data_IF_644569149548
#
_entry.id   IF_644569149548
#
_cell.length_a   1.000
_cell.length_b   1.000
_cell.length_c   1.000
_cell.angle_alpha   90.00
_cell.angle_beta   90.00
_cell.angle_gamma   90.00
#
_symmetry.space_group_name_H-M   'P 1'
#
loop_
_entity.id
_entity.type
_entity.pdbx_description
1 polymer ?
#
# COMPACT_ATOMS: atom_id res chain seq x y z
N UNK A 1 17.04 -3.58 -2.81
CA UNK A 1 15.44 -4.22 -3.02
C UNK A 1 15.65 -3.95 -4.55
N UNK A 2 14.98 -4.71 -5.92
CA UNK A 2 14.52 -5.09 -6.72
C UNK A 2 13.64 -3.94 -7.49
N UNK A 3 12.66 -3.88 -7.26
CA UNK A 3 12.17 -2.36 -7.71
C UNK A 3 12.38 -1.04 -7.77
N UNK A 4 13.38 -0.93 -6.59
CA UNK A 4 14.22 0.13 -6.44
C UNK A 4 15.00 0.56 -7.86
N UNK A 5 15.68 -0.87 -7.57
CA UNK A 5 17.44 -0.78 -8.77
C UNK A 5 16.94 -1.20 -10.05
N UNK A 6 15.59 -1.75 -10.46
CA UNK A 6 14.79 -1.58 -11.86
C UNK A 6 14.49 -0.03 -12.01
N UNK A 7 14.21 0.71 -10.92
CA UNK A 7 13.49 1.50 -11.24
C UNK A 7 14.76 2.99 -11.53
N UNK A 8 15.83 2.91 -11.15
CA UNK A 8 17.03 3.79 -11.15
C UNK A 8 17.48 3.55 -12.36
N UNK A 9 17.70 2.03 -12.79
CA UNK A 9 18.02 2.09 -13.99
C UNK A 9 17.00 2.10 -15.16
N UNK A 10 15.76 2.41 -15.54
CA UNK A 10 14.61 2.40 -15.91
C UNK A 10 15.32 4.19 -16.54
N UNK A 11 14.95 4.09 -18.33
CA UNK A 11 15.27 5.37 -19.18
C UNK A 11 14.03 6.39 -18.55
N UNK A 12 12.47 5.64 -18.71
CA UNK A 12 11.55 6.37 -18.43
C UNK A 12 11.09 7.71 -17.01
N UNK A 13 11.67 8.50 -17.64
CA UNK A 13 11.71 9.66 -17.09
C UNK A 13 10.56 9.94 -16.06
N UNK A 14 9.24 9.52 -16.61
CA UNK A 14 8.07 9.79 -16.12
C UNK A 14 7.40 8.99 -14.74
N UNK A 15 8.40 7.25 -15.29
CA UNK A 15 8.23 6.42 -13.83
C UNK A 15 8.76 6.92 -13.02
N UNK A 16 10.04 7.32 -13.61
CA UNK A 16 11.20 7.54 -12.17
C UNK A 16 10.35 8.83 -11.26
N UNK A 17 9.89 9.61 -11.66
CA UNK A 17 8.96 11.07 -11.37
C UNK A 17 8.08 10.45 -10.33
N UNK A 18 7.04 9.75 -11.06
CA UNK A 18 5.60 9.25 -10.01
C UNK A 18 6.23 8.05 -8.72
N UNK A 19 7.19 6.66 -9.18
CA UNK A 19 8.28 6.02 -8.69
C UNK A 19 8.36 7.37 -6.97
N UNK A 20 9.00 8.54 -7.54
CA UNK A 20 9.68 9.23 -6.33
C UNK A 20 9.13 9.91 -5.44
N UNK A 21 7.92 10.26 -6.36
CA UNK A 21 6.86 10.85 -5.40
C UNK A 21 6.12 10.08 -4.47
N UNK A 22 5.69 9.16 -4.90
CA UNK A 22 5.29 7.94 -4.01
C UNK A 22 6.41 7.45 -3.16
N UNK A 23 7.44 7.34 -3.20
CA UNK A 23 8.38 7.38 -2.44
C UNK A 23 8.12 8.37 -1.20
N UNK A 24 8.35 9.24 -1.36
CA UNK A 24 8.23 10.57 -0.63
C UNK A 24 6.90 10.26 0.32
N UNK A 25 6.10 10.46 -0.14
CA UNK A 25 4.57 9.88 0.52
C UNK A 25 4.86 9.11 1.36
N UNK A 26 5.22 7.89 1.05
CA UNK A 26 5.92 6.41 2.04
C UNK A 26 6.49 7.34 3.07
N UNK A 27 7.80 7.57 2.58
CA UNK A 27 8.67 7.91 3.68
C UNK A 27 8.37 9.24 5.15
N UNK A 28 7.23 9.90 4.35
CA UNK A 28 6.83 11.01 5.34
C UNK A 28 5.84 10.18 6.02
N UNK A 29 5.14 9.54 5.46
CA UNK A 29 4.46 8.93 6.29
C UNK A 29 4.48 8.23 7.75
N UNK A 30 6.19 7.50 7.10
CA UNK A 30 6.63 6.34 8.48
C UNK A 30 7.67 7.49 9.00
N UNK A 31 8.03 8.57 8.61
CA UNK A 31 8.43 9.76 10.20
C UNK A 31 7.42 10.40 10.51
N UNK A 32 6.03 10.18 10.45
CA UNK A 32 5.30 11.27 11.01
C UNK A 32 4.49 9.63 12.05
N UNK A 33 4.31 8.57 11.50
CA UNK A 33 3.60 7.50 12.53
C UNK A 33 4.80 6.73 12.94
N UNK A 34 4.80 5.83 13.93
CA UNK A 34 5.04 4.41 14.14
C UNK A 34 4.45 3.61 13.04
N UNK A 35 5.75 2.47 13.60
CA UNK A 35 5.06 1.25 12.22
C UNK A 35 3.81 0.46 13.02
N UNK A 36 3.15 0.45 14.13
CA UNK A 36 2.39 0.17 14.99
C UNK A 36 1.03 0.88 14.29
N UNK A 37 1.25 2.08 13.77
CA UNK A 37 0.31 3.23 13.95
C UNK A 37 -0.30 3.17 12.01
N UNK A 38 0.77 2.39 11.52
CA UNK A 38 0.81 2.00 10.17
C UNK A 38 -0.13 1.00 9.60
N UNK A 39 -1.15 1.31 8.53
CA UNK A 39 -1.61 -0.28 8.29
C UNK A 39 -1.74 -0.20 6.26
N UNK A 40 -2.20 -1.32 5.91
CA UNK A 40 -2.09 -0.90 4.37
C UNK A 40 -3.17 -2.17 4.18
N UNK A 41 -4.02 -1.40 3.24
CA UNK A 41 -5.38 -2.05 2.79
C UNK A 41 -5.24 -2.92 1.77
N UNK A 42 -4.90 -3.89 1.40
CA UNK A 42 -4.95 -5.09 0.36
C UNK A 42 -6.47 -5.26 0.02
N UNK A 43 -6.27 -5.46 -1.39
CA UNK A 43 -7.37 -6.20 -1.81
C UNK A 43 -7.25 -6.71 -3.11
N UNK A 44 -6.06 -7.51 -3.65
CA UNK A 44 -5.65 -8.54 -4.35
C UNK A 44 -5.17 -7.60 -5.96
N UNK A 45 -5.95 -6.55 -5.96
CA UNK A 45 -5.65 -5.75 -7.67
C UNK A 45 -4.59 -4.94 -7.97
N UNK A 46 -4.44 -4.73 -8.91
CA UNK A 46 -3.66 -4.49 -9.23
C UNK A 46 -2.88 -3.17 -8.51
N UNK A 47 -3.74 -2.23 -7.84
CA UNK A 47 -3.02 -0.82 -7.61
C UNK A 47 -2.73 -1.19 -6.58
N UNK A 48 -3.25 -2.17 -5.78
CA UNK A 48 -2.55 -2.20 -4.20
C UNK A 48 -1.53 -3.11 -4.36
N UNK A 49 -1.35 -3.93 -5.36
CA UNK A 49 -0.22 -4.75 -5.49
C UNK A 49 1.11 -4.25 -5.98
N UNK A 50 0.81 -3.00 -6.69
CA UNK A 50 1.72 -1.71 -6.76
C UNK A 50 2.23 -1.45 -5.80
N UNK A 51 0.85 -0.67 -5.02
CA UNK A 51 1.41 -0.35 -3.42
C UNK A 51 2.33 -1.08 -2.37
N UNK A 52 1.76 -2.23 -2.36
CA UNK A 52 2.62 -3.59 -1.36
C UNK A 52 4.11 -3.14 -2.35
N UNK A 53 4.47 -3.28 -3.48
CA UNK A 53 5.85 -3.31 -3.76
C UNK A 53 6.72 -1.66 -3.50
N UNK A 54 5.61 -0.54 -4.02
CA UNK A 54 5.98 0.82 -3.38
C UNK A 54 5.70 0.74 -2.18
N UNK A 55 5.77 0.10 -1.13
CA UNK A 55 5.50 0.52 0.39
C UNK A 55 7.13 -0.17 0.58
N UNK A 56 7.46 -1.56 0.17
CA UNK A 56 8.05 -2.55 0.77
C UNK A 56 9.74 -1.99 -0.04
N UNK A 57 9.02 -0.64 -0.84
CA UNK A 57 10.13 -0.10 -1.75
C UNK A 57 10.65 1.04 -0.56
N UNK A 58 9.59 2.01 0.04
CA UNK A 58 9.93 3.22 0.94
C UNK A 58 10.44 3.08 2.34
N UNK A 59 10.09 1.63 2.85
CA UNK A 59 10.22 0.68 4.11
C UNK A 59 11.86 0.62 3.88
N UNK A 60 12.26 0.27 2.96
CA UNK A 60 13.75 -0.53 2.67
C UNK A 60 14.71 0.99 2.82
N UNK A 61 14.00 1.51 2.25
CA UNK A 61 14.83 3.37 1.76
C UNK A 61 14.63 3.94 3.30
N UNK A 62 13.81 3.76 3.86
CA UNK A 62 13.55 4.53 5.21
C UNK A 62 13.83 3.94 6.08
N UNK A 63 14.47 2.82 6.10
CA UNK A 63 15.28 2.02 7.08
C UNK A 63 16.71 1.88 7.02
N UNK A 64 17.26 1.79 5.34
CA UNK A 64 18.87 2.72 5.00
C UNK A 64 18.78 3.72 5.34
N UNK A 65 18.56 4.87 5.55
CA UNK A 65 18.42 6.02 6.05
C UNK A 65 18.78 6.26 7.94
N UNK A 66 18.13 5.33 8.05
CA UNK A 66 18.34 5.53 10.16
C UNK A 66 18.72 4.16 10.27
N UNK A 67 19.54 3.17 9.67
CA UNK A 67 20.61 2.20 10.00
C UNK A 67 21.24 1.41 9.82
N UNK A 68 22.42 0.84 9.34
CA UNK A 68 23.35 -0.08 9.36
C UNK A 68 22.94 -1.64 9.62
N UNK A 69 21.81 -2.25 9.14
CA UNK A 69 22.05 -3.35 10.25
C UNK A 69 21.08 -4.60 9.07
N UNK A 70 21.59 -5.30 9.12
CA UNK A 70 22.16 -6.45 7.83
C UNK A 70 20.52 -7.95 8.56
N UNK A 71 19.07 -6.95 8.65
CA UNK A 71 18.00 -7.57 9.15
C UNK A 71 17.02 -7.91 7.93
N UNK A 72 16.70 -9.20 8.53
CA UNK A 72 15.15 -9.94 7.27
C UNK A 72 14.72 -8.81 6.57
N UNK A 73 13.84 -9.01 5.28
CA UNK A 73 13.22 -7.67 4.64
C UNK A 73 12.01 -8.06 5.09
N UNK A 74 11.84 -8.49 6.19
CA UNK A 74 9.87 -8.84 6.19
C UNK A 74 9.33 -7.50 6.19
N UNK A 75 8.31 -7.30 5.30
CA UNK A 75 7.33 -6.17 5.44
C UNK A 75 6.82 -5.86 6.84
N UNK A 76 6.84 -5.10 7.45
CA UNK A 76 6.40 -5.20 8.92
C UNK A 76 5.00 -4.20 9.55
N UNK A 77 4.61 -3.42 8.04
CA UNK A 77 3.33 -2.98 7.70
C UNK A 77 2.14 -3.67 8.10
N UNK A 78 1.42 -3.67 8.65
CA UNK A 78 0.31 -4.53 9.03
C UNK A 78 -0.79 -4.36 7.30
N UNK A 79 -1.19 -5.93 6.79
CA UNK A 79 -1.81 -5.89 5.73
C UNK A 79 -3.58 -5.48 6.13
N UNK A 80 -4.39 -5.29 6.11
CA UNK A 80 -5.87 -5.20 6.09
C UNK A 80 -6.47 -5.60 4.96
N UNK A 81 -7.42 -7.07 4.17
CA UNK A 81 -7.74 -8.03 4.08
C UNK A 81 -9.20 -7.67 4.22
N UNK A 82 -10.21 -6.95 3.32
CA UNK A 82 -12.16 -7.68 3.81
C UNK A 82 -12.25 -8.40 2.63
N UNK A 83 -12.27 -9.32 3.27
CA UNK A 83 -12.55 -10.67 2.31
C UNK A 83 -14.58 -10.63 2.22
N UNK A 84 -14.67 -10.74 1.21
CA UNK A 84 -16.46 -10.71 0.85
C UNK A 84 -16.54 -12.26 0.42
N UNK A 85 -17.58 -13.04 0.72
CA UNK A 85 -17.85 -14.27 0.10
C UNK A 85 -18.58 -13.93 -1.27
N UNK A 86 -18.65 -13.09 -1.99
CA UNK A 86 -19.34 -12.75 -3.28
C UNK A 86 -18.08 -11.96 -4.11
N UNK A 87 -16.84 -12.18 -3.82
CA UNK A 87 -15.48 -11.74 -4.59
C UNK A 87 -14.96 -13.43 -5.31
N UNK A 88 -14.98 -13.12 -6.31
CA UNK A 88 -14.39 -14.24 -7.16
C UNK A 88 -13.37 -15.39 -6.07
N UNK A 89 -13.09 -16.55 -5.82
CA UNK A 89 -12.22 -17.25 -5.08
C UNK A 89 -10.73 -17.12 -5.00
N UNK A 90 -10.38 -16.83 -6.47
CA UNK A 90 -8.72 -15.96 -7.36
C UNK A 90 -8.52 -15.36 -6.07
N UNK A 91 -9.23 -14.16 -6.08
CA UNK A 91 -8.50 -12.90 -5.68
C UNK A 91 -8.42 -13.32 -3.68
N UNK A 92 -9.23 -14.26 -3.33
CA UNK A 92 -8.67 -14.45 -2.15
C UNK A 92 -7.55 -15.52 -2.06
N UNK A 93 -7.28 -16.39 -2.87
CA UNK A 93 -5.67 -17.44 -3.21
C UNK A 93 -4.93 -16.42 -3.78
N UNK A 94 -4.82 -15.32 -4.08
CA UNK A 94 -4.07 -14.42 -4.62
C UNK A 94 -3.37 -14.18 -3.55
N UNK A 95 -4.52 -13.19 -2.79
CA UNK A 95 -4.40 -12.45 -1.27
C UNK A 95 -3.77 -13.33 -0.41
N UNK A 96 -3.93 -14.81 -0.27
CA UNK A 96 -3.03 -15.70 0.68
C UNK A 96 -1.89 -15.85 0.13
N UNK A 97 -1.54 -16.29 -1.10
CA UNK A 97 -0.47 -16.83 -1.66
C UNK A 97 0.39 -15.37 -1.64
N UNK A 98 -0.02 -14.26 -1.58
CA UNK A 98 0.77 -13.12 -1.92
C UNK A 98 1.32 -12.33 -0.11
N UNK A 99 0.57 -13.07 0.99
CA UNK A 99 0.73 -12.65 1.89
C UNK A 99 1.71 -13.90 2.39
N UNK A 100 1.99 -15.10 2.01
CA UNK A 100 2.56 -16.23 2.50
C UNK A 100 4.13 -15.66 1.78
N UNK A 101 4.04 -15.26 0.72
CA UNK A 101 5.63 -14.83 -0.27
C UNK A 101 6.00 -13.67 0.29
N UNK A 102 5.35 -13.15 0.78
CA UNK A 102 5.68 -12.03 1.44
C UNK A 102 5.75 -11.54 2.80
N UNK A 103 5.52 -12.59 3.35
CA UNK A 103 5.50 -12.95 4.98
C UNK A 103 4.62 -11.31 5.72
N UNK A 104 3.91 -11.27 4.88
CA UNK A 104 2.47 -9.98 5.30
C UNK A 104 2.21 -10.14 6.72
N UNK A 105 1.80 -9.69 8.13
CA UNK A 105 1.09 -9.75 8.90
C UNK A 105 -0.75 -9.30 8.02
N UNK A 106 -1.27 -10.59 8.25
CA UNK A 106 -2.42 -10.35 7.54
C UNK A 106 -4.08 -10.48 8.34
N UNK A 107 -4.39 -8.97 8.41
CA UNK A 107 -5.67 -9.29 9.17
C UNK A 107 -6.85 -9.81 8.13
N UNK A 108 -7.34 -10.92 8.55
CA UNK A 108 -8.54 -10.68 7.83
C UNK A 108 -9.90 -10.05 8.63
N UNK A 109 -10.93 -9.55 7.84
CA UNK A 109 -12.06 -8.55 8.04
C UNK A 109 -13.29 -9.62 7.64
N UNK A 110 -14.09 -10.07 7.57
CA UNK A 110 -15.33 -10.69 7.40
C UNK A 110 -16.62 -9.98 7.63
N UNK A 111 -16.90 -8.78 8.10
CA UNK A 111 -17.71 -7.51 8.00
C UNK A 111 -18.22 -7.08 7.05
N UNK A 112 -19.09 -6.20 6.88
CA UNK A 112 -18.76 -5.17 6.00
C UNK A 112 -17.50 -3.43 6.45
N UNK A 113 -17.43 -2.97 5.32
CA UNK A 113 -16.11 -2.07 5.56
C UNK A 113 -16.28 -1.24 7.00
N UNK A 114 -17.10 -0.69 6.96
CA UNK A 114 -17.16 0.43 8.16
C UNK A 114 -16.91 -0.29 9.71
N UNK A 115 -17.93 -1.27 10.11
CA UNK A 115 -17.85 -1.91 11.04
C UNK A 115 -16.73 -2.71 11.32
N UNK A 116 -16.23 -3.52 10.43
CA UNK A 116 -14.76 -3.97 10.44
C UNK A 116 -13.25 -2.98 10.47
N UNK A 117 -13.32 -1.76 10.03
CA UNK A 117 -12.88 -0.40 10.64
C UNK A 117 -12.73 -0.01 11.76
N UNK A 118 -14.00 0.14 12.16
CA UNK A 118 -14.53 0.80 13.43
C UNK A 118 -13.76 -0.33 14.46
N UNK A 119 -14.21 -1.36 14.33
CA UNK A 119 -13.20 -2.83 15.64
C UNK A 119 -12.00 -2.96 15.66
N UNK A 120 -10.96 -2.58 13.86
CA UNK A 120 -9.83 -2.92 13.87
C UNK A 120 -9.06 -1.21 14.79
N UNK A 121 -9.52 -0.42 14.51
CA UNK A 121 -9.21 0.83 14.93
C UNK A 121 -9.71 0.87 16.58
N UNK A 122 -10.51 0.47 16.87
CA UNK A 122 -10.41 0.78 18.61
C UNK A 122 -9.63 -0.76 18.97
N UNK A 123 -9.24 -1.91 18.30
CA UNK A 123 -8.42 -2.66 19.02
C UNK A 123 -6.71 -2.32 18.35
N UNK A 124 -6.65 -1.72 17.87
CA UNK A 124 -5.01 -1.41 17.47
C UNK A 124 -5.12 0.29 17.34
N UNK A 125 -3.62 0.67 17.70
CA UNK A 125 -3.20 2.23 17.28
C UNK A 125 -3.10 2.72 16.19
N UNK A 126 -3.81 1.90 14.91
CA UNK A 126 -3.69 2.69 13.23
C UNK A 126 -4.34 3.68 13.37
N UNK A 127 -3.57 4.66 12.94
CA UNK A 127 -3.67 6.04 12.53
C UNK A 127 -3.69 6.60 11.21
N UNK A 128 -3.19 6.06 10.28
CA UNK A 128 -2.53 5.94 9.25
C UNK A 128 -3.05 4.76 8.10
N UNK A 129 -3.56 5.12 7.01
CA UNK A 129 -3.93 3.57 6.21
C UNK A 129 -3.51 3.81 4.86
N UNK A 130 -2.13 3.12 4.52
CA UNK A 130 -2.16 2.91 2.50
C UNK A 130 -3.38 2.45 1.97
N UNK A 131 -3.78 3.29 1.39
CA UNK A 131 -5.13 2.79 0.15
C UNK A 131 -4.13 3.12 -1.17
N UNK A 132 -4.53 2.03 -1.91
CA UNK A 132 -4.18 2.18 -3.61
C UNK A 132 -5.31 2.77 -4.73
N UNK A 133 -5.78 3.91 -4.34
CA UNK A 133 -6.39 4.59 -4.98
C UNK A 133 -6.28 5.46 -5.96
N UNK A 134 -6.46 5.95 -7.00
CA UNK A 134 -6.13 6.94 -8.18
C UNK A 134 -6.99 7.85 -7.87
N UNK A 135 -7.07 9.12 -8.78
CA UNK A 135 -7.54 10.37 -9.62
C UNK A 135 -9.06 10.17 -10.09
N UNK A 136 -8.61 9.08 -10.34
CA UNK A 136 -10.00 8.66 -11.54
C UNK A 136 -10.96 7.98 -10.74
N UNK A 137 -10.77 7.04 -9.50
CA UNK A 137 -11.75 6.05 -9.10
C UNK A 137 -12.60 6.58 -8.71
N UNK A 138 -14.15 6.14 -8.35
CA UNK A 138 -15.40 6.80 -7.49
C UNK A 138 -15.12 7.28 -6.07
N UNK A 139 -14.64 6.70 -5.39
CA UNK A 139 -13.92 6.78 -3.83
C UNK A 139 -12.84 7.93 -4.13
N UNK A 140 -12.12 8.30 -4.68
CA UNK A 140 -10.93 9.65 -4.56
C UNK A 140 -11.27 11.13 -4.99
N UNK A 141 -12.85 11.68 -5.19
CA UNK A 141 -13.26 12.72 -5.47
C UNK A 141 -12.97 13.90 -4.25
N UNK A 142 -11.94 14.43 -4.35
CA UNK A 142 -11.71 15.52 -3.77
C UNK A 142 -10.73 15.15 -2.81
N UNK A 143 -10.01 13.62 -3.10
CA UNK A 143 -9.20 13.41 -1.72
C UNK A 143 -7.74 14.15 -2.30
N UNK A 144 -7.12 14.17 -1.55
CA UNK A 144 -5.21 14.44 -2.04
C UNK A 144 -4.48 12.88 -1.65
N UNK A 145 -3.23 13.43 -1.61
CA UNK A 145 -2.09 12.38 -1.02
C UNK A 145 -2.59 12.03 0.56
N UNK A 146 -2.95 12.88 0.88
CA UNK A 146 -3.09 12.59 2.65
C UNK A 146 -4.42 13.36 2.92
N UNK A 147 -5.30 12.76 3.11
CA UNK A 147 -6.97 13.24 3.26
C UNK A 147 -7.88 12.68 4.82
N UNK A 148 -8.23 13.17 5.81
CA UNK A 148 -8.66 12.53 6.68
C UNK A 148 -9.91 11.26 6.46
N UNK A 149 -10.30 10.47 7.05
CA UNK A 149 -11.34 9.86 6.76
C UNK A 149 -12.96 10.73 6.51
N UNK A 150 -13.56 9.92 6.10
CA UNK A 150 -14.92 11.14 5.23
C UNK A 150 -15.66 11.19 6.54
N UNK A 151 -16.57 12.21 7.00
CA UNK A 151 -17.76 12.15 8.09
C UNK A 151 -18.61 10.97 8.15
N UNK A 152 -18.61 10.57 9.51
CA UNK A 152 -19.57 9.37 9.90
C UNK A 152 -18.28 8.12 9.22
N UNK A 153 -17.40 7.93 9.21
CA UNK A 153 -16.26 6.65 9.51
C UNK A 153 -15.55 6.99 10.47
N UNK A 154 -15.22 6.15 11.01
CA UNK A 154 -13.97 6.05 12.19
C UNK A 154 -12.60 7.05 11.62
N UNK A 155 -12.26 8.13 12.48
CA UNK A 155 -11.11 8.55 12.50
C UNK A 155 -9.70 7.99 12.01
N UNK A 156 -9.07 8.31 10.81
CA UNK A 156 -7.51 7.51 10.21
C UNK A 156 -7.57 8.60 9.31
N UNK A 157 -5.88 8.59 9.17
CA UNK A 157 -5.38 9.86 7.54
C UNK A 157 -5.56 8.78 6.33
N UNK A 158 -6.25 8.71 5.40
CA UNK A 158 -6.07 8.13 3.86
C UNK A 158 -5.07 8.58 3.60
N UNK A 159 -4.28 7.70 3.11
CA UNK A 159 -2.32 7.97 2.39
C UNK A 159 -2.70 7.31 1.40
N UNK A 160 -2.48 7.90 0.06
CA UNK A 160 -2.75 7.68 -1.42
C UNK A 160 -1.86 8.17 -1.86
N UNK A 161 -0.43 6.77 -2.11
CA UNK A 161 0.96 7.28 -2.90
C UNK A 161 0.99 7.40 -4.15
N UNK A 162 -0.08 6.86 -4.59
CA UNK A 162 -0.26 6.05 -6.30
C UNK A 162 -1.59 7.53 -7.05
N UNK A 163 -2.16 8.25 -6.08
CA UNK A 163 -3.48 9.09 -6.45
C UNK A 163 -2.90 9.52 -7.71
N UNK A 164 -2.26 10.28 -8.38
CA UNK A 164 -1.80 10.71 -9.65
C UNK A 164 -1.30 9.78 -10.28
N UNK A 165 -1.08 8.48 -10.28
CA UNK A 165 -0.98 7.22 -11.48
C UNK A 165 -2.17 7.20 -12.42
N UNK A 166 -1.62 6.59 -13.26
CA UNK A 166 -2.38 6.51 -15.01
C UNK A 166 -2.79 4.96 -15.02
N UNK A 167 -3.65 4.50 -15.61
CA UNK A 167 -3.62 3.31 -15.69
C UNK A 167 -2.51 2.91 -16.93
N UNK A 168 -2.67 3.81 -17.84
CA UNK A 168 -0.96 3.39 -18.52
C UNK A 168 -0.17 3.36 -18.11
N UNK A 169 0.13 4.03 -17.16
CA UNK A 169 1.45 3.96 -16.27
C UNK A 169 1.38 2.87 -15.05
N UNK A 170 0.55 1.94 -15.40
CA UNK A 170 0.81 0.71 -14.19
C UNK A 170 0.53 -0.49 -14.93
N UNK A 171 0.19 -0.67 -16.25
CA UNK A 171 -0.06 -1.40 -17.60
C UNK A 171 1.40 -1.80 -18.39
N UNK A 172 2.00 -0.94 -18.58
CA UNK A 172 2.75 -0.33 -19.99
C UNK A 172 4.35 -0.46 -18.72
N UNK A 173 4.41 -0.64 -17.62
CA UNK A 173 5.64 -0.42 -17.14
C UNK A 173 5.74 -1.83 -16.76
N UNK A 174 8.06 -1.63 -16.93
CA UNK A 174 8.33 -3.18 -16.37
C UNK A 174 7.98 -3.71 -14.77
N UNK A 175 7.31 -2.26 -14.12
CA UNK A 175 7.18 -3.00 -12.87
C UNK A 175 6.51 -4.01 -12.57
N UNK A 176 5.56 -4.44 -13.85
CA UNK A 176 4.29 -5.75 -13.89
C UNK A 176 5.35 -7.05 -13.91
N UNK A 177 6.40 -6.83 -14.98
CA UNK A 177 7.35 -8.13 -15.59
C UNK A 177 8.10 -8.55 -14.17
N UNK A 178 8.76 -7.62 -13.00
CA UNK A 178 8.96 -7.32 -11.61
C UNK A 178 8.44 -8.12 -10.77
N UNK A 179 6.83 -7.49 -10.94
CA UNK A 179 5.96 -8.22 -9.93
C UNK A 179 5.08 -9.81 -10.02
N UNK A 180 5.76 -9.86 -11.16
CA UNK A 180 5.54 -11.55 -11.57
C UNK A 180 3.95 -12.05 -11.78
N UNK A 181 3.21 -10.85 -12.69
CA UNK A 181 2.05 -11.13 -13.30
C UNK A 181 1.74 -12.04 -14.73
#
# INVERSE_FOLDING_TARGET
>A
MEIDKAIRESDDRRLKTKYNNAINVIQRTLALYSIEEVAFSFNGGKDSTVLLHLLRAGYFLHKGEQSCSNGSLTFPIRTIYFESNSAFPEINSFTYDTASKYVLQLDIIRSDFKSGLEALLNAKPIRAIFLGVRIGDPTAVGQEQFSPSSPGWPPFMRVNPILDWSYRLLINNKLFGFIGF
#
